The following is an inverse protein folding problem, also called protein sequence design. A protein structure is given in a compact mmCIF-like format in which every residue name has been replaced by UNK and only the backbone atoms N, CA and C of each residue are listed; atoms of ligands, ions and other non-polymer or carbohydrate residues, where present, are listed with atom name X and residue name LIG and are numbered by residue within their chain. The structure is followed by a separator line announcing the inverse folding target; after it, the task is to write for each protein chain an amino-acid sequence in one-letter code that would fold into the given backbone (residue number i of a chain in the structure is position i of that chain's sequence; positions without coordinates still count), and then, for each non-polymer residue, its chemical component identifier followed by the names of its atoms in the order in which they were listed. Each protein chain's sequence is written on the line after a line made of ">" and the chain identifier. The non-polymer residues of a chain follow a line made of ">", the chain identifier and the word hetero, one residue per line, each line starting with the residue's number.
data_IF_844537804276
#
_entry.id   IF_844537804276
#
_cell.length_a   1.000
_cell.length_b   1.000
_cell.length_c   1.000
_cell.angle_alpha   90.00
_cell.angle_beta   90.00
_cell.angle_gamma   90.00
#
_symmetry.space_group_name_H-M   'P 1'
#
loop_
_entity.id
_entity.type
_entity.pdbx_description
1 polymer ?
#
# COMPACT_ATOMS: atom_id res chain seq x y z
N UNK A 1 -12.35 -24.74 -42.61
CA UNK A 1 -11.22 -24.82 -41.45
C UNK A 1 -10.73 -23.93 -41.25
N UNK A 2 -11.16 -23.22 -40.35
CA UNK A 2 -9.87 -21.54 -39.67
C UNK A 2 -9.29 -22.07 -39.01
N UNK A 3 -8.24 -22.53 -39.50
CA UNK A 3 -7.38 -22.26 -37.83
C UNK A 3 -6.81 -20.37 -37.38
N UNK A 4 -7.65 -20.16 -35.87
CA UNK A 4 -7.64 -19.16 -35.46
C UNK A 4 -5.81 -19.53 -34.58
N UNK A 5 -5.00 -18.93 -34.64
CA UNK A 5 -3.70 -18.68 -34.82
C UNK A 5 -4.07 -18.05 -33.24
N UNK A 6 -4.14 -18.56 -32.33
CA UNK A 6 -4.18 -18.08 -30.79
C UNK A 6 -2.26 -17.59 -30.62
N UNK A 7 -2.26 -16.32 -30.91
CA UNK A 7 -0.74 -16.35 -30.53
C UNK A 7 -0.80 -16.11 -29.02
N UNK A 8 -0.38 -16.97 -28.39
CA UNK A 8 0.00 -16.69 -26.55
C UNK A 8 0.84 -16.04 -27.02
N UNK A 9 1.22 -14.64 -26.48
CA UNK A 9 2.18 -14.02 -26.32
C UNK A 9 2.86 -14.27 -25.29
N UNK A 10 4.23 -14.62 -24.85
CA UNK A 10 4.79 -14.60 -23.54
C UNK A 10 5.40 -13.47 -22.82
N UNK A 11 5.40 -13.87 -21.59
CA UNK A 11 5.91 -12.56 -21.02
C UNK A 11 7.02 -12.14 -21.58
N UNK A 12 7.48 -10.71 -21.56
CA UNK A 12 8.89 -10.41 -21.22
C UNK A 12 9.90 -9.80 -19.95
N UNK A 13 10.90 -10.88 -20.03
CA UNK A 13 12.16 -10.24 -19.05
C UNK A 13 12.83 -9.12 -20.01
N UNK A 14 12.86 -7.85 -18.94
CA UNK A 14 14.38 -7.13 -18.93
C UNK A 14 15.12 -7.87 -18.23
N UNK A 15 16.04 -8.36 -18.48
CA UNK A 15 17.31 -8.92 -16.93
C UNK A 15 18.09 -7.88 -16.41
N UNK A 16 18.04 -7.70 -14.91
CA UNK A 16 19.52 -6.40 -14.78
C UNK A 16 20.43 -6.73 -15.22
N UNK A 17 20.84 -5.33 -15.00
CA UNK A 17 22.16 -5.27 -15.98
C UNK A 17 23.30 -5.79 -14.89
N UNK A 18 23.48 -6.04 -13.88
CA UNK A 18 24.21 -6.66 -12.79
C UNK A 18 23.37 -8.43 -12.47
N UNK A 19 24.59 -9.39 -12.53
CA UNK A 19 24.43 -10.39 -11.81
C UNK A 19 24.11 -10.76 -10.61
N UNK A 20 22.60 -11.51 -10.43
CA UNK A 20 22.61 -11.86 -9.33
C UNK A 20 23.45 -12.84 -8.50
N UNK A 21 23.82 -12.13 -7.08
CA UNK A 21 25.06 -12.44 -6.51
C UNK A 21 24.25 -13.64 -5.47
N UNK A 22 23.56 -13.13 -4.73
CA UNK A 22 22.81 -13.07 -3.46
C UNK A 22 21.08 -12.94 -3.91
N UNK A 23 20.66 -11.66 -4.10
CA UNK A 23 19.19 -12.32 -3.95
C UNK A 23 18.53 -11.28 -5.15
N UNK A 24 17.56 -11.50 -5.71
CA UNK A 24 16.97 -10.15 -6.80
C UNK A 24 15.68 -9.64 -6.33
N UNK A 25 15.49 -8.85 -7.14
CA UNK A 25 14.10 -7.88 -6.74
C UNK A 25 13.49 -7.85 -8.53
N UNK A 26 12.19 -8.02 -8.46
CA UNK A 26 11.45 -7.66 -9.60
C UNK A 26 10.45 -6.25 -9.69
N UNK A 27 10.38 -5.62 -10.52
CA UNK A 27 9.42 -4.84 -10.94
C UNK A 27 8.76 -5.63 -12.04
N UNK A 28 6.96 -6.01 -11.53
CA UNK A 28 6.03 -6.93 -11.78
C UNK A 28 5.03 -5.54 -13.08
N UNK A 29 4.81 -5.59 -14.30
CA UNK A 29 3.66 -4.50 -15.00
C UNK A 29 3.22 -5.03 -16.16
N UNK A 30 2.37 -4.15 -16.47
CA UNK A 30 1.62 -4.38 -17.41
C UNK A 30 2.00 -3.67 -18.78
N UNK A 31 2.05 -4.51 -20.04
CA UNK A 31 2.59 -3.86 -21.33
C UNK A 31 1.94 -2.57 -21.64
N UNK A 32 1.26 -1.68 -20.89
CA UNK A 32 1.02 -0.54 -21.49
C UNK A 32 1.49 0.46 -20.73
N UNK A 33 1.13 0.32 -19.00
CA UNK A 33 2.34 1.09 -18.46
C UNK A 33 3.83 0.60 -18.80
N UNK A 34 4.29 -0.38 -19.42
CA UNK A 34 5.78 -0.27 -19.64
C UNK A 34 6.20 0.19 -20.69
N UNK A 35 5.34 0.55 -21.30
CA UNK A 35 5.43 1.29 -22.61
C UNK A 35 5.42 2.86 -22.38
N UNK A 36 4.53 3.04 -22.00
CA UNK A 36 4.28 4.45 -21.21
C UNK A 36 5.57 5.07 -20.56
N UNK A 37 5.95 4.05 -19.59
CA UNK A 37 6.90 4.39 -18.69
C UNK A 37 8.29 3.83 -18.39
N UNK A 38 8.60 3.56 -19.61
CA UNK A 38 9.69 2.52 -20.01
C UNK A 38 11.09 3.05 -19.52
N UNK A 39 11.43 4.63 -19.90
CA UNK A 39 12.49 5.39 -19.56
C UNK A 39 12.45 5.04 -17.86
N UNK A 40 11.61 5.42 -17.20
CA UNK A 40 11.70 5.46 -15.75
C UNK A 40 11.64 4.34 -14.75
N UNK A 41 10.86 3.20 -15.61
CA UNK A 41 11.23 1.74 -14.64
C UNK A 41 12.83 0.92 -14.78
N UNK A 42 13.58 1.79 -16.28
CA UNK A 42 14.54 1.16 -16.38
C UNK A 42 15.70 1.81 -15.81
N UNK A 43 15.47 3.33 -15.39
CA UNK A 43 16.01 4.00 -14.62
C UNK A 43 15.92 3.55 -13.00
N UNK A 44 15.00 3.19 -13.15
CA UNK A 44 14.84 2.38 -11.48
C UNK A 44 15.39 1.22 -10.95
N UNK A 45 15.55 0.20 -12.30
CA UNK A 45 16.03 -0.87 -12.19
C UNK A 45 17.84 -0.43 -12.51
N UNK A 46 17.90 0.54 -12.65
CA UNK A 46 19.28 0.95 -12.97
C UNK A 46 19.95 1.41 -11.80
N UNK A 47 19.09 2.01 -10.79
CA UNK A 47 19.48 3.06 -10.02
C UNK A 47 19.69 1.53 -8.57
N UNK A 48 18.43 0.66 -8.30
CA UNK A 48 18.69 -0.19 -7.80
C UNK A 48 20.00 -1.34 -7.74
N UNK A 49 20.38 -1.54 -9.04
CA UNK A 49 21.22 -2.56 -9.82
C UNK A 49 22.58 -2.03 -8.90
N UNK A 50 23.00 -0.43 -8.64
CA UNK A 50 23.89 0.17 -8.29
C UNK A 50 24.06 0.12 -6.83
N UNK A 51 23.03 0.18 -6.02
CA UNK A 51 22.31 -0.23 -4.76
C UNK A 51 22.62 -1.56 -4.63
N UNK A 52 23.22 -2.59 -5.30
CA UNK A 52 23.21 -4.00 -4.56
C UNK A 52 22.36 -5.14 -5.43
N UNK A 53 21.32 -4.21 -5.65
CA UNK A 53 19.52 -4.99 -5.89
C UNK A 53 19.62 -5.42 -7.52
N UNK A 54 20.03 -6.41 -7.60
CA UNK A 54 19.78 -6.77 -9.38
C UNK A 54 18.12 -6.93 -9.36
N UNK A 55 17.67 -5.78 -10.54
CA UNK A 55 16.27 -5.79 -10.47
C UNK A 55 15.82 -6.76 -12.14
N UNK A 56 14.73 -7.38 -11.82
CA UNK A 56 14.00 -7.60 -13.30
C UNK A 56 12.91 -6.68 -13.55
N UNK A 57 12.63 -6.22 -14.89
CA UNK A 57 11.25 -6.05 -15.01
C UNK A 57 10.49 -6.73 -15.64
N UNK A 58 9.27 -7.25 -15.81
CA UNK A 58 8.73 -8.68 -16.33
C UNK A 58 7.83 -7.39 -16.61
N UNK A 59 7.09 -7.66 -17.80
CA UNK A 59 5.44 -7.01 -18.27
C UNK A 59 5.16 -8.23 -19.07
N UNK A 60 4.16 -7.91 -19.37
CA UNK A 60 2.64 -8.65 -20.13
C UNK A 60 1.54 -7.83 -20.27
N UNK A 61 0.83 -8.55 -21.08
CA UNK A 61 -0.85 -8.21 -21.20
C UNK A 61 -1.48 -9.58 -19.93
N UNK A 62 -1.49 -9.33 -18.54
CA UNK A 62 -2.04 -10.09 -17.81
C UNK A 62 -3.23 -10.17 -17.65
N UNK A 63 -3.64 -11.78 -17.88
CA UNK A 63 -5.21 -12.22 -17.92
C UNK A 63 -5.43 -12.21 -17.09
N UNK A 64 -4.84 -12.95 -15.68
CA UNK A 64 -5.61 -13.35 -14.75
C UNK A 64 -3.99 -13.53 -13.44
N UNK A 65 -4.38 -13.22 -12.09
CA UNK A 65 -3.59 -13.33 -11.19
C UNK A 65 -2.28 -14.64 -10.78
N UNK A 66 -3.20 -15.40 -11.71
CA UNK A 66 -2.39 -16.92 -11.37
C UNK A 66 -0.81 -16.96 -12.04
N UNK A 67 -1.11 -16.10 -13.73
CA UNK A 67 0.12 -16.00 -14.63
C UNK A 67 1.15 -15.36 -14.32
N UNK A 68 0.35 -13.96 -13.08
CA UNK A 68 1.63 -12.87 -12.41
C UNK A 68 2.07 -14.13 -11.03
N UNK A 69 1.48 -14.83 -10.59
CA UNK A 69 2.13 -15.77 -9.28
C UNK A 69 3.18 -16.90 -9.96
N UNK A 70 2.77 -17.48 -10.91
CA UNK A 70 3.63 -18.14 -11.99
C UNK A 70 5.22 -17.67 -12.20
N UNK A 71 4.81 -16.51 -12.66
CA UNK A 71 6.11 -15.52 -12.94
C UNK A 71 6.83 -15.60 -11.65
N UNK A 72 6.48 -15.04 -10.70
CA UNK A 72 7.18 -14.27 -9.20
C UNK A 72 7.73 -16.06 -8.51
N UNK A 73 6.93 -16.82 -8.52
CA UNK A 73 7.38 -17.93 -8.43
C UNK A 73 8.57 -18.52 -9.21
N UNK A 74 8.78 -18.57 -10.20
CA UNK A 74 9.62 -19.01 -10.97
C UNK A 74 11.15 -17.99 -10.88
N UNK A 75 10.55 -16.85 -10.67
CA UNK A 75 12.41 -16.09 -9.96
C UNK A 75 12.73 -16.30 -8.84
N UNK A 76 11.80 -16.33 -8.24
CA UNK A 76 12.17 -16.79 -6.79
C UNK A 76 13.03 -18.19 -6.48
N UNK A 77 12.74 -19.46 -7.10
CA UNK A 77 12.98 -20.63 -7.72
C UNK A 77 14.30 -20.44 -8.35
N UNK A 78 14.62 -19.69 -9.42
CA UNK A 78 15.68 -19.71 -9.74
C UNK A 78 16.80 -18.52 -9.58
N UNK A 79 15.77 -17.24 -9.04
CA UNK A 79 17.19 -15.93 -9.45
C UNK A 79 16.56 -15.61 -8.19
N UNK A 80 16.60 -16.46 -7.39
CA UNK A 80 16.53 -15.77 -5.62
C UNK A 80 16.19 -14.78 -5.24
N UNK A 81 14.67 -14.43 -5.57
CA UNK A 81 13.70 -12.89 -6.03
C UNK A 81 13.50 -13.25 -4.11
N UNK A 82 13.80 -12.17 -3.42
CA UNK A 82 13.48 -11.54 -2.37
C UNK A 82 12.21 -10.86 -2.32
N UNK A 83 11.32 -9.94 -3.43
CA UNK A 83 10.78 -8.72 -3.37
C UNK A 83 10.19 -8.71 -4.51
N UNK A 84 9.04 -8.47 -4.72
CA UNK A 84 8.37 -7.14 -5.95
C UNK A 84 7.86 -6.18 -5.26
N UNK A 85 7.49 -5.45 -6.87
CA UNK A 85 7.00 -4.61 -6.65
C UNK A 85 5.71 -4.54 -8.14
N UNK A 86 4.72 -4.39 -8.04
CA UNK A 86 3.83 -4.43 -9.21
C UNK A 86 3.31 -3.01 -9.39
N UNK A 87 3.51 -2.43 -10.69
CA UNK A 87 3.09 -1.46 -11.19
C UNK A 87 2.19 -1.32 -12.65
N UNK A 88 1.45 -0.67 -11.81
CA UNK A 88 0.22 -0.31 -12.93
C UNK A 88 -0.74 -1.01 -13.15
N UNK A 89 -1.63 -1.71 -14.11
CA UNK A 89 -2.77 -2.61 -14.20
C UNK A 89 -2.30 -4.33 -13.69
N UNK A 90 -1.80 -4.39 -12.48
CA UNK A 90 -1.68 -6.10 -12.44
C UNK A 90 -3.01 -6.43 -11.95
N UNK A 91 -3.86 -7.38 -12.50
CA UNK A 91 -4.15 -8.41 -11.66
C UNK A 91 -4.84 -8.12 -10.02
N UNK A 92 -5.82 -8.23 -9.73
CA UNK A 92 -6.39 -7.76 -8.06
C UNK A 92 -6.68 -8.96 -7.18
N UNK A 93 -6.72 -9.71 -6.67
CA UNK A 93 -6.91 -10.50 -6.17
C UNK A 93 -7.90 -10.43 -4.75
N UNK A 94 -9.44 -10.26 -5.01
CA UNK A 94 -10.39 -10.18 -4.07
C UNK A 94 -10.81 -11.66 -3.24
N UNK A 95 -10.19 -11.28 -1.91
CA UNK A 95 -9.86 -12.52 -1.24
C UNK A 95 -11.74 -12.84 -0.12
N UNK A 96 -12.11 -13.82 -0.26
CA UNK A 96 -13.33 -13.90 0.52
C UNK A 96 -13.17 -15.09 1.36
N UNK A 97 -13.70 -15.55 2.24
CA UNK A 97 -13.51 -15.94 4.12
C UNK A 97 -12.04 -15.95 4.70
N UNK A 98 -11.63 -14.55 3.99
CA UNK A 98 -10.25 -14.02 4.69
C UNK A 98 -10.20 -13.31 6.01
N UNK A 99 -11.76 -12.43 5.77
CA UNK A 99 -11.16 -11.58 7.05
C UNK A 99 -11.28 -11.73 8.01
N UNK A 100 -10.75 -12.92 8.82
CA UNK A 100 -10.32 -12.91 10.06
C UNK A 100 -8.94 -12.80 10.12
N UNK A 101 -8.36 -12.60 9.07
CA UNK A 101 -7.13 -12.86 8.43
C UNK A 101 -6.60 -10.86 8.69
N UNK A 102 -7.45 -10.64 9.05
CA UNK A 102 -7.30 -8.42 8.94
C UNK A 102 -8.02 -8.21 10.35
N UNK A 103 -6.97 -6.79 10.74
CA UNK A 103 -7.03 -6.35 11.82
C UNK A 103 -8.59 -6.17 12.15
N UNK A 104 -9.25 -4.73 11.27
CA UNK A 104 -10.48 -4.78 11.60
C UNK A 104 -11.51 -4.76 10.97
N UNK A 105 -11.64 -5.52 9.80
CA UNK A 105 -12.44 -5.42 8.98
C UNK A 105 -13.28 -6.73 8.79
N UNK A 106 -14.78 -6.44 9.05
CA UNK A 106 -15.76 -7.87 9.09
C UNK A 106 -16.75 -7.20 8.56
N UNK A 107 -16.93 -7.95 7.52
CA UNK A 107 -18.72 -7.77 6.86
C UNK A 107 -19.23 -8.72 6.42
N UNK A 108 -20.06 -8.71 6.57
CA UNK A 108 -21.32 -10.11 6.46
C UNK A 108 -21.21 -10.42 4.45
N UNK A 109 -20.05 -11.35 4.54
CA UNK A 109 -20.42 -11.98 2.70
C UNK A 109 -20.95 -12.64 2.36
N UNK A 110 -22.38 -12.80 3.01
CA UNK A 110 -23.38 -13.26 2.22
C UNK A 110 -24.55 -12.27 2.08
N UNK A 111 -24.31 -11.05 2.38
CA UNK A 111 -25.70 -10.39 2.49
C UNK A 111 -25.05 -9.08 1.93
N UNK A 112 -23.58 -8.63 1.45
CA UNK A 112 -23.22 -7.45 1.04
C UNK A 112 -22.38 -7.70 -0.02
N UNK A 113 -22.48 -6.72 -0.93
CA UNK A 113 -21.80 -6.80 -2.55
C UNK A 113 -20.64 -7.29 -2.23
N UNK A 114 -20.10 -8.23 -3.12
CA UNK A 114 -18.80 -9.18 -3.25
C UNK A 114 -17.68 -7.71 -3.50
N UNK A 115 -17.56 -7.30 -4.20
CA UNK A 115 -16.38 -5.79 -3.88
C UNK A 115 -16.03 -5.37 -3.10
N UNK A 116 -16.89 -4.75 -2.23
CA UNK A 116 -17.25 -4.13 -0.83
C UNK A 116 -16.95 -5.17 0.40
N UNK A 117 -17.46 -6.36 0.53
CA UNK A 117 -17.15 -7.43 1.35
C UNK A 117 -15.91 -8.72 0.94
N UNK A 118 -15.25 -8.30 0.18
CA UNK A 118 -13.91 -9.10 -0.33
C UNK A 118 -12.80 -8.02 0.34
N UNK A 119 -11.49 -8.92 0.45
CA UNK A 119 -10.39 -8.21 0.80
C UNK A 119 -9.35 -8.41 -0.43
N UNK A 120 -8.85 -6.84 -1.00
CA UNK A 120 -7.97 -7.14 -2.06
C UNK A 120 -6.71 -7.09 -1.78
N UNK A 121 -5.77 -8.01 -1.79
CA UNK A 121 -5.06 -8.51 -1.08
C UNK A 121 -3.82 -9.14 -2.07
N UNK A 122 -2.56 -8.29 -2.35
CA UNK A 122 -1.12 -9.12 -2.92
C UNK A 122 -0.74 -9.98 -1.83
N UNK A 123 -1.15 -10.45 -0.90
CA UNK A 123 -0.90 -12.25 -0.19
C UNK A 123 -1.05 -12.88 -1.24
N UNK A 124 -2.05 -12.66 -1.79
CA UNK A 124 -2.40 -13.95 -3.08
C UNK A 124 -1.09 -14.31 -3.82
N UNK A 125 -0.01 -13.12 -3.93
CA UNK A 125 0.91 -13.32 -4.46
C UNK A 125 2.24 -13.59 -3.99
N UNK A 126 2.25 -13.20 -2.90
CA UNK A 126 3.93 -13.28 -1.83
C UNK A 126 3.99 -14.32 -0.99
N UNK A 127 2.34 -14.93 -0.55
CA UNK A 127 2.86 -15.84 0.41
C UNK A 127 2.60 -17.02 -0.38
N UNK A 128 3.18 -18.06 -0.52
CA UNK A 128 3.01 -19.29 -1.63
C UNK A 128 2.27 -20.30 -0.93
N UNK A 129 2.49 -19.97 0.21
CA UNK A 129 1.73 -21.43 1.21
C UNK A 129 0.15 -21.14 1.18
N UNK A 130 -0.40 -19.94 1.22
CA UNK A 130 -1.56 -19.78 1.05
C UNK A 130 -2.51 -20.37 -0.23
N UNK A 131 -3.61 -21.00 0.01
CA UNK A 131 -4.14 -21.61 -0.98
C UNK A 131 -5.60 -21.16 -1.42
N UNK A 132 -5.83 -20.80 -2.61
CA UNK A 132 -7.33 -20.17 -2.98
C UNK A 132 -7.92 -20.92 -3.87
N UNK A 133 -9.46 -21.32 -3.76
CA UNK A 133 -10.44 -21.40 -4.73
C UNK A 133 -10.65 -20.15 -5.74
N UNK A 134 -10.23 -20.62 -6.92
CA UNK A 134 -11.10 -19.22 -7.93
C UNK A 134 -12.69 -19.64 -7.68
N UNK A 135 -12.94 -18.73 -7.68
CA UNK A 135 -14.53 -17.89 -8.08
C UNK A 135 -15.61 -17.50 -9.22
N UNK A 136 -14.95 -16.33 -9.71
CA UNK A 136 -14.96 -15.77 -10.76
C UNK A 136 -14.23 -14.42 -11.28
N UNK A 137 -13.97 -13.80 -12.46
CA UNK A 137 -13.56 -12.52 -12.95
C UNK A 137 -15.11 -11.57 -12.39
N UNK A 138 -14.98 -10.34 -12.10
CA UNK A 138 -16.37 -9.25 -11.94
C UNK A 138 -16.12 -8.98 -13.39
N UNK A 139 -17.32 -8.69 -13.53
CA UNK A 139 -17.49 -8.39 -14.62
C UNK A 139 -18.08 -6.61 -14.62
N UNK A 140 -17.96 -6.12 -13.96
CA UNK A 140 -17.53 -4.64 -14.58
C UNK A 140 -16.11 -4.15 -13.90
N UNK A 141 -15.59 -4.70 -13.42
CA UNK A 141 -14.22 -4.52 -12.68
C UNK A 141 -13.32 -5.15 -13.24
N UNK A 142 -13.20 -5.32 -14.16
CA UNK A 142 -12.48 -6.83 -14.94
C UNK A 142 -11.12 -6.92 -14.35
N UNK A 143 -10.72 -6.18 -14.04
CA UNK A 143 -9.15 -6.08 -12.75
C UNK A 143 -9.36 -6.90 -11.73
N UNK A 144 -10.60 -6.93 -11.02
CA UNK A 144 -10.63 -8.09 -9.96
C UNK A 144 -11.24 -9.39 -9.86
N UNK A 145 -10.49 -10.54 -9.26
CA UNK A 145 -10.34 -11.63 -9.52
C UNK A 145 -10.95 -12.02 -8.17
N UNK A 146 -11.80 -12.66 -8.08
CA UNK A 146 -12.98 -13.30 -6.64
C UNK A 146 -11.69 -14.65 -6.05
N UNK A 147 -11.94 -15.18 -5.06
CA UNK A 147 -11.12 -16.03 -4.57
C UNK A 147 -11.79 -16.50 -2.97
N UNK A 148 -12.16 -17.57 -2.80
CA UNK A 148 -12.06 -17.91 -1.37
C UNK A 148 -10.62 -18.37 -0.83
N UNK A 149 -10.60 -18.09 0.27
CA UNK A 149 -9.20 -18.74 1.07
C UNK A 149 -9.85 -20.12 1.03
N UNK A 150 -9.15 -21.09 0.68
CA UNK A 150 -9.46 -22.77 0.53
C UNK A 150 -9.03 -23.03 1.92
N UNK A 151 -10.36 -24.43 2.27
CA UNK A 151 -10.37 -24.84 3.82
C UNK A 151 -9.17 -25.60 4.11
N UNK A 152 -8.13 -25.40 2.99
CA UNK A 152 -6.69 -26.43 3.83
C UNK A 152 -5.23 -25.52 3.45
N UNK A 153 -6.09 -24.08 3.45
CA UNK A 153 -5.00 -23.28 3.13
C UNK A 153 -4.23 -23.08 4.69
N UNK A 154 -3.10 -22.86 5.09
CA UNK A 154 -2.73 -21.95 6.19
C UNK A 154 -3.56 -21.07 6.44
N UNK A 155 -4.14 -20.48 8.03
CA UNK A 155 -4.35 -19.76 8.42
C UNK A 155 -3.99 -18.81 9.42
N UNK A 156 -2.38 -18.53 9.19
CA UNK A 156 -1.57 -17.82 9.37
C UNK A 156 -0.79 -17.37 7.78
N UNK A 157 -0.26 -15.93 8.34
CA UNK A 157 0.62 -15.28 6.87
C UNK A 157 1.84 -15.45 7.12
N UNK A 158 2.53 -15.97 6.46
CA UNK A 158 3.63 -16.40 6.65
C UNK A 158 4.55 -16.00 4.76
N UNK A 159 4.63 -14.37 4.63
CA UNK A 159 5.43 -14.37 2.76
C UNK A 159 6.46 -15.05 2.73
N UNK A 160 6.70 -15.64 1.69
CA UNK A 160 8.08 -15.74 1.07
C UNK A 160 8.82 -14.20 0.97
N UNK A 161 7.88 -13.41 0.54
CA UNK A 161 9.00 -12.48 -0.46
C UNK A 161 8.18 -11.04 0.30
N UNK A 162 8.53 -9.89 0.08
CA UNK A 162 8.15 -8.97 0.39
C UNK A 162 7.51 -8.54 -1.39
N UNK A 163 5.81 -7.71 -0.41
CA UNK A 163 5.48 -6.94 -2.24
C UNK A 163 4.83 -5.51 -1.67
N UNK A 164 4.75 -4.90 -2.56
CA UNK A 164 4.58 -3.68 -2.58
C UNK A 164 3.62 -2.80 -3.85
N UNK A 165 3.32 -2.39 -4.45
CA UNK A 165 1.95 -1.96 -5.43
C UNK A 165 2.01 -0.56 -5.59
N UNK A 166 2.72 0.20 -6.70
CA UNK A 166 2.37 1.55 -6.92
C UNK A 166 1.12 1.28 -8.43
N UNK A 167 0.29 2.30 -7.82
CA UNK A 167 -1.17 2.61 -8.41
C UNK A 167 -1.37 3.73 -9.09
N UNK A 168 -1.92 4.29 -10.10
CA UNK A 168 -1.71 5.65 -9.91
C UNK A 168 -3.79 5.86 -9.32
N UNK A 169 -3.45 7.65 -8.91
CA UNK A 169 -5.01 7.68 -8.22
C UNK A 169 -5.97 8.43 -9.50
N UNK A 170 -7.48 7.60 -9.26
CA UNK A 170 -8.48 8.05 -9.61
C UNK A 170 -8.87 9.57 -9.49
N UNK A 171 -8.15 9.97 -10.10
CA UNK A 171 -7.98 11.93 -9.78
C UNK A 171 -8.52 13.08 -10.51
N UNK A 172 -8.98 11.93 -11.62
CA UNK A 172 -8.89 12.71 -13.55
C UNK A 172 -7.12 13.22 -13.76
N UNK A 173 -6.27 13.08 -13.17
CA UNK A 173 -5.20 13.22 -13.84
C UNK A 173 -4.96 12.04 -14.78
N UNK A 174 -4.01 12.15 -15.75
CA UNK A 174 -3.53 10.93 -16.43
C UNK A 174 -2.49 9.88 -15.98
N UNK A 175 -3.05 8.29 -15.88
CA UNK A 175 -2.63 7.64 -14.90
C UNK A 175 -1.07 7.22 -15.13
N UNK A 176 -0.60 7.21 -16.48
CA UNK A 176 0.96 7.17 -16.87
C UNK A 176 1.91 8.13 -16.21
N UNK A 177 1.10 9.66 -16.40
CA UNK A 177 2.37 10.71 -16.02
C UNK A 177 2.07 10.52 -14.57
N UNK A 178 1.01 10.25 -13.51
CA UNK A 178 1.38 10.10 -12.21
C UNK A 178 2.51 8.83 -11.70
N UNK A 179 2.11 7.57 -12.79
CA UNK A 179 3.14 6.52 -12.00
C UNK A 179 4.77 7.06 -13.09
N UNK A 180 4.97 7.37 -14.21
CA UNK A 180 6.26 8.47 -14.51
C UNK A 180 6.74 9.16 -13.33
N UNK A 181 5.70 10.19 -13.07
CA UNK A 181 6.31 11.48 -11.53
C UNK A 181 6.81 10.82 -10.44
N UNK A 182 6.19 9.63 -10.05
CA UNK A 182 6.76 8.90 -9.01
C UNK A 182 7.90 8.22 -9.16
N UNK A 183 8.19 7.54 -9.99
CA UNK A 183 9.40 6.76 -10.55
C UNK A 183 10.82 7.90 -10.62
N UNK A 184 10.04 8.85 -10.97
CA UNK A 184 10.99 9.99 -11.34
C UNK A 184 11.52 10.89 -9.57
N UNK A 185 10.77 10.97 -9.19
CA UNK A 185 10.73 11.02 -7.77
C UNK A 185 11.68 9.84 -6.75
N UNK A 186 10.87 8.79 -7.04
CA UNK A 186 12.08 7.65 -6.79
C UNK A 186 13.55 7.16 -6.78
N UNK A 187 13.81 7.53 -8.10
CA UNK A 187 15.51 7.58 -8.77
C UNK A 187 16.05 8.77 -8.07
N UNK A 188 15.64 10.00 -8.12
CA UNK A 188 15.87 11.53 -7.51
C UNK A 188 16.02 11.26 -5.91
N UNK A 189 15.09 10.47 -4.97
CA UNK A 189 15.66 10.16 -3.69
C UNK A 189 16.88 9.56 -3.27
N UNK A 190 16.73 8.18 -4.01
CA UNK A 190 17.79 7.36 -4.05
C UNK A 190 18.99 8.21 -4.61
N UNK A 191 19.25 8.78 -5.11
CA UNK A 191 20.70 9.62 -5.62
C UNK A 191 20.70 10.65 -4.55
N UNK A 192 20.14 10.79 -3.42
CA UNK A 192 20.09 11.83 -2.24
C UNK A 192 20.82 11.51 -1.25
N UNK A 193 21.80 11.72 -0.50
CA UNK A 193 21.94 10.86 1.04
C UNK A 193 20.90 11.95 1.92
N UNK A 194 20.09 11.57 1.61
CA UNK A 194 18.76 12.02 3.41
C UNK A 194 19.19 11.19 4.18
N UNK A 195 18.97 11.68 5.64
CA UNK A 195 18.72 10.77 6.78
C UNK A 195 17.79 11.11 7.43
N UNK A 196 17.55 9.96 7.70
CA UNK A 196 16.16 9.74 8.15
C UNK A 196 16.01 10.15 9.68
N UNK A 197 15.92 12.11 9.73
CA UNK A 197 16.20 12.41 10.97
C UNK A 197 14.72 13.95 11.07
N UNK A 198 13.60 13.89 10.73
CA UNK A 198 12.51 14.54 10.21
C UNK A 198 11.54 13.69 10.80
N UNK A 199 10.92 13.19 11.90
CA UNK A 199 9.74 13.09 12.15
C UNK A 199 8.51 13.49 12.37
N UNK A 200 7.32 12.84 11.81
CA UNK A 200 6.23 13.66 12.24
C UNK A 200 5.05 11.77 13.09
N UNK A 201 4.81 12.36 14.44
CA UNK A 201 3.20 10.97 14.39
C UNK A 201 2.22 11.80 14.57
N UNK A 202 1.27 11.11 14.19
CA UNK A 202 -0.56 11.71 14.75
C UNK A 202 -0.98 10.71 15.26
N UNK A 203 -1.86 11.26 16.20
CA UNK A 203 -2.69 10.40 16.87
C UNK A 203 -4.23 10.92 16.78
N UNK A 204 -5.25 10.28 16.36
CA UNK A 204 -6.70 10.72 16.31
C UNK A 204 -7.61 9.99 17.10
N UNK A 205 -8.72 10.64 16.75
CA UNK A 205 -9.86 10.60 17.66
C UNK A 205 -10.47 9.03 17.79
N UNK A 206 -10.67 8.06 18.31
CA UNK A 206 -11.23 7.13 18.52
C UNK A 206 -10.91 5.46 18.32
N UNK A 207 -8.84 5.87 17.74
CA UNK A 207 -7.92 4.88 17.64
C UNK A 207 -7.59 4.12 19.02
N UNK A 208 -6.01 3.64 18.85
CA UNK A 208 -5.52 3.86 20.36
C UNK A 208 -5.23 4.77 20.88
N UNK A 209 -5.56 6.09 20.79
CA UNK A 209 -5.88 7.40 21.25
C UNK A 209 -6.45 7.34 22.96
N UNK A 210 -7.38 6.67 22.74
CA UNK A 210 -8.21 6.71 24.18
C UNK A 210 -7.41 5.63 25.35
N UNK A 211 -5.92 5.41 24.90
CA UNK A 211 -5.31 4.51 25.82
C UNK A 211 -3.98 5.82 25.91
N UNK A 212 -3.49 6.53 26.85
CA UNK A 212 -2.69 7.28 27.25
C UNK A 212 -1.38 6.17 26.95
N UNK A 213 -1.25 4.94 27.70
CA UNK A 213 -0.95 4.14 28.27
C UNK A 213 0.41 3.36 26.36
N UNK A 214 -0.69 3.62 25.47
CA UNK A 214 -0.70 3.29 24.21
C UNK A 214 0.04 4.12 23.66
N UNK A 215 -0.32 4.99 23.34
CA UNK A 215 0.19 6.45 23.19
C UNK A 215 1.80 6.46 23.31
N UNK A 216 1.73 6.98 25.24
CA UNK A 216 3.14 7.55 25.79
C UNK A 216 4.22 6.51 25.20
N UNK A 217 4.11 5.22 25.30
CA UNK A 217 5.17 4.65 24.85
C UNK A 217 5.94 4.64 23.86
N UNK A 218 5.51 5.52 22.32
CA UNK A 218 5.38 5.22 20.92
C UNK A 218 6.89 6.27 20.87
N UNK A 219 6.98 7.37 21.72
CA UNK A 219 8.06 8.52 21.69
C UNK A 219 9.39 7.54 22.20
N UNK A 220 9.40 6.43 22.77
CA UNK A 220 10.34 5.80 23.60
C UNK A 220 10.46 4.88 22.58
N UNK A 221 9.71 4.03 22.01
CA UNK A 221 9.94 2.95 20.83
C UNK A 221 10.91 3.93 19.74
N UNK A 222 10.52 4.74 19.54
CA UNK A 222 10.72 6.04 18.04
C UNK A 222 12.34 6.26 18.49
N UNK A 223 12.62 6.71 19.82
CA UNK A 223 13.83 7.25 19.96
C UNK A 223 14.71 6.20 20.44
N UNK A 224 14.22 4.72 20.52
CA UNK A 224 15.31 3.36 20.55
C UNK A 224 15.65 3.07 18.91
N UNK A 225 14.53 3.31 18.08
CA UNK A 225 14.80 2.74 16.95
C UNK A 225 15.47 3.93 16.07
N UNK A 226 15.07 5.30 16.15
CA UNK A 226 15.62 6.13 15.51
C UNK A 226 16.06 7.02 15.66
N UNK A 227 17.34 7.17 16.96
CA UNK A 227 17.53 8.01 18.08
C UNK A 227 18.16 9.18 17.35
N UNK A 228 18.45 9.41 16.03
CA UNK A 228 18.93 10.17 14.82
C UNK A 228 17.75 11.58 15.00
N UNK A 229 16.38 11.05 15.12
CA UNK A 229 15.44 11.98 15.40
C UNK A 229 15.17 12.88 16.39
N UNK A 230 15.98 12.59 17.50
CA UNK A 230 16.03 13.14 18.40
C UNK A 230 17.01 14.13 19.04
N UNK A 231 18.18 13.74 18.24
CA UNK A 231 19.47 14.80 18.49
C UNK A 231 19.41 16.30 18.33
N UNK A 232 18.52 16.81 17.42
CA UNK A 232 18.13 18.17 17.73
C UNK A 232 16.43 18.54 18.05
N UNK A 233 16.84 19.53 18.96
CA UNK A 233 14.84 20.21 18.84
C UNK A 233 14.12 20.58 17.98
N UNK A 234 12.89 19.90 17.89
CA UNK A 234 11.99 20.23 16.22
C UNK A 234 11.93 18.95 15.69
N UNK A 235 12.72 17.81 15.79
CA UNK A 235 12.78 17.20 14.73
C UNK A 235 11.87 15.95 14.50
N UNK A 236 11.44 15.69 15.96
CA UNK A 236 10.29 14.31 16.05
C UNK A 236 9.70 15.23 16.92
N UNK A 237 7.99 15.12 16.49
CA UNK A 237 7.10 15.72 16.62
C UNK A 237 5.76 14.29 16.99
N UNK A 238 4.84 14.91 18.34
CA UNK A 238 3.51 13.88 18.51
C UNK A 238 2.53 14.75 18.87
N UNK A 239 1.39 14.46 18.23
CA UNK A 239 0.47 15.19 17.75
C UNK A 239 -0.57 14.45 18.38
N UNK A 240 -1.53 14.05 19.05
CA UNK A 240 -2.63 13.67 19.52
C UNK A 240 -4.23 14.85 19.36
N UNK A 241 -4.72 14.07 18.77
CA UNK A 241 -6.56 14.84 18.39
C UNK A 241 -6.69 15.95 19.46
N UNK A 242 -6.41 15.84 20.60
CA UNK A 242 -7.07 16.51 21.53
C UNK A 242 -5.98 17.81 22.22
N UNK A 243 -4.79 18.07 21.90
CA UNK A 243 -3.57 18.70 21.64
C UNK A 243 -4.22 20.34 20.99
N UNK A 244 -5.11 20.38 20.20
CA UNK A 244 -6.06 21.41 19.53
C UNK A 244 -7.65 21.22 19.39
N UNK A 245 -8.45 21.87 19.34
CA UNK A 245 -9.91 22.07 19.22
C UNK A 245 -9.98 21.01 17.80
N UNK A 246 -8.97 21.72 16.71
CA UNK A 246 -8.83 21.36 15.53
C UNK A 246 -8.03 21.27 14.79
N UNK A 247 -7.31 20.02 14.96
CA UNK A 247 -5.97 19.89 14.47
C UNK A 247 -5.91 19.73 12.86
N UNK A 248 -6.61 19.87 12.04
CA UNK A 248 -6.47 19.52 11.05
C UNK A 248 -5.48 20.37 10.16
N UNK A 249 -5.23 21.42 10.20
CA UNK A 249 -4.25 22.60 9.71
C UNK A 249 -2.84 22.31 10.50
N UNK A 250 -2.85 21.83 11.47
CA UNK A 250 -1.50 21.32 12.27
C UNK A 250 -0.70 20.35 11.83
N UNK A 251 -1.70 19.53 11.63
CA UNK A 251 -1.64 18.25 10.87
C UNK A 251 -1.29 18.06 9.48
N UNK A 252 -1.72 19.10 8.48
CA UNK A 252 -1.91 18.85 7.07
C UNK A 252 -0.32 20.33 7.21
N UNK A 253 -0.29 21.22 7.89
CA UNK A 253 0.81 22.08 8.44
C UNK A 253 2.59 21.53 8.27
N UNK A 254 2.12 20.10 9.58
CA UNK A 254 3.48 18.87 9.32
C UNK A 254 3.41 18.50 7.73
N UNK A 255 2.80 17.40 7.22
CA UNK A 255 2.58 16.60 5.68
C UNK A 255 3.17 18.00 5.02
N UNK A 256 3.36 18.80 5.28
CA UNK A 256 3.61 19.92 3.82
C UNK A 256 5.00 20.34 3.75
N UNK A 257 5.69 20.06 5.71
CA UNK A 257 7.07 20.22 5.43
C UNK A 257 7.99 19.70 4.51
N UNK A 258 8.78 19.96 3.54
CA UNK A 258 9.52 19.32 2.42
C UNK A 258 11.04 18.95 2.99
N UNK A 259 11.22 18.88 4.28
CA UNK A 259 12.10 18.02 4.99
C UNK A 259 11.74 16.95 5.89
N UNK A 260 10.30 16.74 5.67
CA UNK A 260 9.52 15.81 6.93
C UNK A 260 10.59 13.94 5.70
N UNK A 261 10.57 13.26 7.00
CA UNK A 261 11.44 12.17 6.25
C UNK A 261 10.54 11.10 6.26
N UNK A 262 9.52 10.62 7.72
CA UNK A 262 8.40 9.86 8.16
C UNK A 262 7.68 10.20 8.70
N UNK A 263 6.22 10.08 8.29
CA UNK A 263 4.78 10.28 9.26
C UNK A 263 4.34 8.90 9.81
N UNK A 264 3.94 8.88 10.63
CA UNK A 264 2.82 8.01 10.99
C UNK A 264 1.96 8.35 11.68
N UNK A 265 0.84 7.86 11.26
CA UNK A 265 -0.78 8.20 11.31
C UNK A 265 -1.09 6.55 11.87
N UNK A 266 -2.03 6.97 13.42
CA UNK A 266 -2.88 6.46 13.65
C UNK A 266 -4.33 6.57 14.17
N UNK A 267 -4.97 6.25 13.02
CA UNK A 267 -6.47 6.73 12.95
C UNK A 267 -7.50 6.18 12.11
N UNK A 268 -8.94 6.41 12.78
CA UNK A 268 -9.64 5.75 11.76
C UNK A 268 -9.34 5.96 10.19
N UNK A 269 -10.21 5.63 9.61
CA UNK A 269 -10.84 5.89 7.91
C UNK A 269 -11.38 5.64 6.73
N UNK A 270 -11.77 6.25 6.11
CA UNK A 270 -12.55 5.77 5.16
C UNK A 270 -11.37 5.60 3.92
N UNK A 271 -11.96 4.58 2.40
CA UNK A 271 -10.87 4.90 1.19
C UNK A 271 -10.14 6.05 1.19
N UNK A 272 -11.17 7.04 1.17
CA UNK A 272 -10.78 8.42 0.65
C UNK A 272 -10.56 9.19 1.71
N UNK A 273 -10.73 9.29 2.57
CA UNK A 273 -10.34 10.30 4.09
C UNK A 273 -10.27 9.50 5.20
N UNK A 274 -9.30 10.52 5.71
CA UNK A 274 -8.88 10.22 7.58
C UNK A 274 -9.94 11.09 8.62
N UNK A 275 -10.22 10.37 9.83
CA UNK A 275 -10.93 11.24 10.58
C UNK A 275 -9.91 12.03 11.72
N UNK A 276 -9.52 12.86 11.49
CA UNK A 276 -8.50 13.98 12.28
C UNK A 276 -9.35 13.90 13.37
N UNK A 277 -10.00 14.87 13.40
CA UNK A 277 -10.58 15.13 14.45
C UNK A 277 -11.59 14.44 15.17
N UNK A 278 -11.57 14.81 16.65
CA UNK A 278 -12.61 14.18 17.46
C UNK A 278 -13.98 15.49 17.71
N UNK A 279 -14.94 15.16 18.33
CA UNK A 279 -15.86 16.54 19.34
C UNK A 279 -15.30 17.00 20.34
N UNK A 280 -14.83 18.48 19.75
CA UNK A 280 -14.14 18.92 21.12
C UNK A 280 -14.75 18.92 22.47
N UNK A 281 -13.97 18.40 23.62
CA UNK A 281 -14.21 18.09 24.98
C UNK A 281 -14.88 19.91 25.22
N UNK A 282 -15.79 19.61 25.81
CA UNK A 282 -16.64 21.26 26.16
C UNK A 282 -17.29 21.08 27.75
N UNK A 283 -17.34 21.74 28.28
CA UNK A 283 -18.12 21.63 29.87
C UNK A 283 -19.01 22.88 29.54
N UNK A 284 -19.77 23.55 28.30
CA UNK A 284 -20.47 24.60 28.57
C UNK A 284 -21.47 24.00 27.81
N UNK A 285 -22.67 24.10 28.73
CA UNK A 285 -24.12 23.62 28.38
C UNK A 285 -24.25 23.90 27.07
N UNK A 286 -24.45 25.44 26.17
CA UNK A 286 -24.38 26.05 25.10
C UNK A 286 -23.93 25.43 24.12
N UNK A 287 -22.46 24.92 24.31
CA UNK A 287 -21.61 24.08 23.17
C UNK A 287 -22.15 22.25 23.24
N UNK A 288 -23.04 21.93 24.03
CA UNK A 288 -23.65 20.33 24.18
C UNK A 288 -24.84 21.14 23.48
N UNK A 289 -25.56 21.86 23.42
CA UNK A 289 -26.50 22.03 22.80
C UNK A 289 -26.63 21.80 21.50
N UNK A 290 -25.55 22.66 20.87
CA UNK A 290 -24.97 22.99 19.58
C UNK A 290 -24.23 21.71 18.92
N UNK A 291 -23.96 20.91 19.89
CA UNK A 291 -23.75 19.63 19.14
C UNK A 291 -24.58 19.17 19.10
N UNK A 292 -25.33 18.69 19.59
CA UNK A 292 -27.06 17.98 19.59
C UNK A 292 -27.60 18.25 18.73
N UNK A 293 -27.73 19.86 18.00
CA UNK A 293 -28.37 21.17 17.32
C UNK A 293 -28.02 19.98 15.46
N UNK A 294 -26.65 19.93 15.81
CA UNK A 294 -25.98 19.68 14.96
C UNK A 294 -26.24 17.81 14.05
N UNK A 295 -26.29 17.10 15.15
CA UNK A 295 -26.29 15.72 14.79
C UNK A 295 -27.48 15.65 14.49
N UNK A 296 -28.81 16.18 15.21
CA UNK A 296 -29.89 16.63 14.59
C UNK A 296 -30.23 16.49 12.98
N UNK A 297 -29.54 17.71 12.70
CA UNK A 297 -29.39 18.32 11.28
C UNK A 297 -28.83 16.96 10.20
N UNK A 298 -27.80 16.17 10.53
CA UNK A 298 -27.50 15.31 10.18
C UNK A 298 -28.10 14.06 10.29
N UNK A 299 -29.41 13.56 10.67
CA UNK A 299 -30.29 12.52 10.67
C UNK A 299 -31.64 12.93 9.77
N UNK A 300 -31.69 14.03 9.71
CA UNK A 300 -32.69 14.25 8.56
C UNK A 300 -32.26 14.95 7.07
#
# INVERSE_FOLDING_TARGET
>A
MLCSILSLRAQTFVKPAVKVKDTSFAVITDKGTFQACEAELKAYQEILGKEGLPTFIVYNEWKKPEDVKKVIVKLYKKDNLEGVVFVGDIPIPMLRKAQHMTSAFKMDEKNNDWRDSSVPSDRFYDDFDLQFDFLKQDSVENNFFYYNLAIKSPQQIRCDIYSARVKAVDNGEEPHAQISRYFKKVVAEHQTNNKLDQFFSYTGDGSYSNSLTAWTPETFTIREQMPGVFDKEGRARFIRYNFSDYPKDDVINMLKRTDLDLSIFHEHGMPERQYLSGSPATNRWNAHVDAMKYYYRGLA
#
